data_IF_297518114299
#
_entry.id   IF_297518114299
#
_cell.length_a   1.000
_cell.length_b   1.000
_cell.length_c   1.000
_cell.angle_alpha   90.00
_cell.angle_beta   90.00
_cell.angle_gamma   90.00
#
_symmetry.space_group_name_H-M   'P 1'
#
loop_
_entity.id
_entity.type
_entity.pdbx_description
1 polymer ?
#
# COMPACT_ATOMS: atom_id res chain seq x y z
N UNK A 1 16.15 4.23 5.02
CA UNK A 1 15.42 2.94 5.20
C UNK A 1 16.73 1.89 6.05
N UNK A 2 17.53 1.71 4.25
CA UNK A 2 18.43 0.46 4.66
C UNK A 2 19.78 1.20 5.12
N UNK A 3 19.99 2.08 5.26
CA UNK A 3 21.26 2.47 6.05
C UNK A 3 20.53 2.30 7.59
N UNK A 4 19.56 2.38 8.35
CA UNK A 4 18.69 2.14 9.48
C UNK A 4 18.33 0.38 9.48
N UNK A 5 19.30 -0.19 9.15
CA UNK A 5 19.07 -2.04 8.80
C UNK A 5 17.68 -2.63 8.37
N UNK A 6 16.82 -1.58 6.98
CA UNK A 6 15.81 -2.31 6.53
C UNK A 6 16.47 -3.49 5.71
N UNK A 7 15.79 -4.64 5.86
CA UNK A 7 16.55 -5.87 4.83
C UNK A 7 15.11 -6.01 3.70
N UNK A 8 13.70 -5.25 4.11
CA UNK A 8 12.68 -5.61 3.32
C UNK A 8 11.78 -4.02 3.10
N UNK A 9 11.44 -4.17 1.98
CA UNK A 9 10.47 -2.95 1.67
C UNK A 9 9.43 -3.37 0.82
N UNK A 10 8.00 -2.91 1.08
CA UNK A 10 7.14 -3.11 0.28
C UNK A 10 6.23 -1.77 0.19
N UNK A 11 5.46 -1.68 -1.15
CA UNK A 11 4.57 -0.54 -1.28
C UNK A 11 3.04 -1.15 -1.14
N UNK A 12 2.15 -0.26 -0.92
CA UNK A 12 0.92 -0.51 -1.63
C UNK A 12 0.37 1.00 -2.17
N UNK A 13 -0.27 0.66 -3.58
CA UNK A 13 -0.53 2.16 -4.40
C UNK A 13 -1.77 2.95 -3.60
N UNK A 14 -1.29 4.12 -3.46
CA UNK A 14 -2.52 4.66 -3.17
C UNK A 14 -3.63 4.77 -3.35
N UNK A 15 -5.05 4.74 -2.03
CA UNK A 15 -6.00 4.36 -2.25
C UNK A 15 -6.94 5.68 -1.91
N UNK A 16 -7.89 5.66 -2.30
CA UNK A 16 -9.17 7.01 -2.25
C UNK A 16 -10.37 6.76 -1.99
N UNK A 17 -10.34 5.99 -0.89
CA UNK A 17 -12.08 5.30 -0.66
C UNK A 17 -13.17 6.63 -0.11
N UNK A 18 -14.19 6.62 -0.45
CA UNK A 18 -15.23 7.46 0.11
C UNK A 18 -14.47 8.61 -0.25
N UNK A 19 -14.88 9.41 1.14
CA UNK A 19 -14.38 10.98 1.39
C UNK A 19 -13.20 11.31 1.06
N UNK A 20 -11.83 10.16 0.96
CA UNK A 20 -10.64 10.94 0.75
C UNK A 20 -10.29 11.03 -0.33
N UNK A 21 -11.38 10.80 -1.76
CA UNK A 21 -11.17 11.34 -3.22
C UNK A 21 -11.07 12.80 -3.72
N UNK A 22 -12.38 13.43 -2.67
CA UNK A 22 -12.60 14.47 -2.67
C UNK A 22 -11.62 15.93 -2.11
N UNK A 23 -11.52 15.28 -1.13
CA UNK A 23 -10.30 15.96 -0.35
C UNK A 23 -9.15 15.82 -1.43
N UNK A 24 -8.32 14.95 -1.52
CA UNK A 24 -7.46 14.64 -2.79
C UNK A 24 -7.22 15.57 -3.85
N UNK A 25 -8.33 15.58 -4.35
CA UNK A 25 -8.43 16.51 -5.46
C UNK A 25 -8.87 17.88 -4.94
N UNK A 26 -9.25 18.12 -3.66
CA UNK A 26 -8.92 19.67 -3.52
C UNK A 26 -7.78 19.67 -2.88
N UNK A 27 -7.04 18.94 -2.14
CA UNK A 27 -5.52 19.40 -1.97
C UNK A 27 -4.62 19.09 -3.30
N UNK A 28 -5.11 18.48 -4.15
CA UNK A 28 -4.20 18.80 -5.60
C UNK A 28 -4.17 19.94 -6.42
N UNK A 29 -5.20 20.22 -6.16
CA UNK A 29 -5.81 21.62 -6.65
C UNK A 29 -5.61 22.77 -6.03
N UNK A 30 -5.21 22.54 -4.71
CA UNK A 30 -4.62 24.06 -3.61
C UNK A 30 -2.78 24.02 -4.32
N UNK A 31 -2.20 22.54 -4.23
CA UNK A 31 -0.72 22.53 -4.19
C UNK A 31 -0.42 22.51 -5.17
N UNK A 32 -0.89 21.89 -5.87
CA UNK A 32 -0.36 21.14 -7.63
C UNK A 32 -1.55 21.50 -8.36
N UNK A 33 -1.83 22.73 -8.90
CA UNK A 33 -2.81 22.90 -9.85
C UNK A 33 -3.10 22.84 -11.14
N UNK A 34 -1.60 22.61 -11.76
CA UNK A 34 -1.24 22.28 -13.21
C UNK A 34 -0.85 21.07 -13.22
N UNK A 35 -0.79 20.33 -12.24
CA UNK A 35 -1.00 18.87 -12.22
C UNK A 35 -1.50 17.89 -11.64
N UNK A 36 -2.87 18.84 -11.40
CA UNK A 36 -4.29 17.84 -10.46
C UNK A 36 -4.80 17.02 -11.63
N UNK A 37 -5.14 17.49 -12.97
CA UNK A 37 -5.80 16.58 -13.88
C UNK A 37 -4.85 15.24 -14.10
N UNK A 38 -3.59 15.64 -14.82
CA UNK A 38 -2.61 14.30 -14.67
C UNK A 38 -2.59 13.97 -13.84
N UNK A 39 -2.71 13.87 -12.24
CA UNK A 39 -2.43 12.87 -11.63
C UNK A 39 -3.58 12.24 -11.38
N UNK A 40 -4.79 12.73 -11.42
CA UNK A 40 -5.74 11.68 -11.42
C UNK A 40 -6.35 10.79 -11.84
N UNK A 41 -5.80 11.54 -13.73
CA UNK A 41 -6.08 10.26 -15.06
C UNK A 41 -4.73 9.30 -14.26
N UNK A 42 -4.00 9.63 -14.17
CA UNK A 42 -2.54 8.29 -13.44
C UNK A 42 -3.72 7.48 -12.60
N UNK A 43 -4.40 7.86 -11.38
CA UNK A 43 -4.87 7.66 -10.54
C UNK A 43 -5.96 6.26 -11.06
N UNK A 44 -6.72 7.23 -12.01
CA UNK A 44 -8.15 6.83 -12.86
C UNK A 44 -7.68 5.45 -13.58
N UNK A 45 -6.50 5.17 -14.16
CA UNK A 45 -5.92 4.55 -15.35
C UNK A 45 -5.47 3.44 -14.34
N UNK A 46 -4.50 3.93 -13.08
CA UNK A 46 -4.70 2.51 -12.22
C UNK A 46 -5.73 1.70 -11.68
N UNK A 47 -6.44 2.36 -11.46
CA UNK A 47 -7.98 2.22 -10.58
C UNK A 47 -9.41 1.70 -11.95
N UNK A 48 -8.78 1.33 -13.19
CA UNK A 48 -9.90 1.02 -14.10
C UNK A 48 -11.13 1.99 -14.27
N UNK A 49 -10.17 3.32 -14.37
CA UNK A 49 -11.20 4.86 -14.97
C UNK A 49 -12.28 5.09 -13.67
N UNK A 50 -11.67 4.82 -12.79
CA UNK A 50 -12.45 5.53 -10.76
C UNK A 50 -11.36 5.56 -10.37
N UNK A 51 -11.88 6.70 -9.49
CA UNK A 51 -10.88 7.40 -8.20
C UNK A 51 -10.37 5.79 -7.50
N UNK A 52 -11.27 5.53 -6.98
CA UNK A 52 -11.00 4.52 -6.21
C UNK A 52 -11.55 2.78 -6.91
N UNK A 53 -10.69 1.64 -6.17
CA UNK A 53 -10.96 0.35 -7.07
C UNK A 53 -11.52 -0.58 -5.82
N UNK A 54 -12.91 -0.45 -5.05
CA UNK A 54 -13.24 -1.77 -3.67
C UNK A 54 -12.64 -2.61 -4.13
N UNK A 55 -12.15 -3.81 -5.35
CA UNK A 55 -12.38 -4.82 -5.41
C UNK A 55 -11.22 -5.37 -4.47
N UNK A 56 -11.14 -6.20 -3.81
CA UNK A 56 -10.29 -6.75 -3.02
C UNK A 56 -9.25 -7.48 -3.58
N UNK A 57 -8.98 -8.26 -5.16
CA UNK A 57 -7.73 -8.57 -5.96
C UNK A 57 -7.16 -7.63 -6.24
N UNK A 58 -7.44 -6.81 -6.65
CA UNK A 58 -6.77 -5.27 -7.09
C UNK A 58 -6.67 -3.63 -6.67
N UNK A 59 -7.61 -3.83 -5.55
CA UNK A 59 -7.49 -2.51 -4.69
C UNK A 59 -5.80 -2.53 -4.41
N UNK A 60 -5.01 -2.99 -4.02
CA UNK A 60 -3.92 -2.83 -3.44
C UNK A 60 -2.59 -2.94 -4.46
N UNK A 61 -2.74 -3.57 -5.84
CA UNK A 61 -2.14 -3.47 -6.74
C UNK A 61 -2.10 -2.32 -7.96
N UNK A 62 -3.30 -2.39 -8.06
CA UNK A 62 -4.00 -1.59 -9.20
C UNK A 62 -3.65 -2.31 -10.67
N UNK A 63 -3.70 -1.46 -11.54
CA UNK A 63 -4.28 -2.05 -13.06
C UNK A 63 -3.41 -1.06 -14.05
N UNK A 64 -2.88 -1.48 -14.85
CA UNK A 64 -2.48 -1.21 -16.42
C UNK A 64 -0.78 -0.50 -15.83
N UNK A 65 -0.61 0.62 -17.09
CA UNK A 65 0.88 0.99 -17.42
C UNK A 65 1.68 1.11 -16.23
N UNK A 66 1.03 2.39 -15.91
CA UNK A 66 1.22 3.13 -14.82
C UNK A 66 1.79 2.21 -13.15
N UNK A 67 0.58 1.25 -13.12
CA UNK A 67 0.88 0.45 -11.92
C UNK A 67 2.36 -0.57 -12.12
N UNK A 68 2.14 -1.09 -13.27
CA UNK A 68 3.22 -1.99 -13.71
C UNK A 68 4.93 -1.44 -13.64
N UNK A 69 4.77 0.44 -13.96
CA UNK A 69 5.78 1.07 -14.06
C UNK A 69 6.33 1.05 -12.21
N UNK A 70 5.87 1.22 -11.44
CA UNK A 70 5.73 1.75 -10.34
C UNK A 70 5.96 0.41 -9.58
N UNK A 71 5.74 -0.83 -9.83
CA UNK A 71 6.26 -2.10 -9.69
C UNK A 71 7.32 -2.29 -9.77
N UNK A 72 8.09 -2.25 -10.82
CA UNK A 72 9.32 -2.29 -11.70
C UNK A 72 10.44 -1.39 -10.85
N UNK A 73 9.59 0.06 -10.41
CA UNK A 73 10.76 0.87 -9.95
C UNK A 73 10.82 0.81 -8.67
N UNK A 74 9.94 0.17 -7.84
CA UNK A 74 9.78 -0.51 -6.55
C UNK A 74 10.68 -1.69 -6.23
N UNK A 75 10.79 -2.72 -7.27
CA UNK A 75 11.22 -3.72 -7.20
C UNK A 75 13.05 -3.21 -7.47
N UNK A 76 13.00 -2.34 -8.72
CA UNK A 76 15.03 -2.43 -8.99
C UNK A 76 15.13 -1.74 -7.65
N UNK A 77 14.79 -0.77 -6.99
CA UNK A 77 15.17 0.64 -5.72
C UNK A 77 15.64 -0.45 -5.07
N UNK A 78 14.14 -1.82 -4.24
CA UNK A 78 14.58 -2.42 -3.20
C UNK A 78 15.76 -3.27 -3.50
N UNK A 79 15.96 -3.92 -4.86
CA UNK A 79 17.01 -4.89 -5.19
C UNK A 79 18.53 -4.21 -4.91
N UNK A 80 18.65 -2.66 -5.57
CA UNK A 80 19.85 -1.66 -5.43
C UNK A 80 20.06 -1.38 -3.95
N UNK A 81 19.46 -0.82 -3.17
CA UNK A 81 19.32 -0.72 -1.52
C UNK A 81 19.16 -2.51 -1.08
N UNK A 82 19.21 -3.48 -0.99
CA UNK A 82 19.55 -4.65 -0.87
C UNK A 82 18.29 -4.94 0.46
N UNK A 83 16.92 -4.31 0.32
CA UNK A 83 15.35 -4.59 0.86
C UNK A 83 14.90 -5.58 -0.02
N UNK A 84 15.24 -6.35 -0.51
CA UNK A 84 14.43 -7.58 -1.09
C UNK A 84 14.37 -9.02 -0.38
N UNK A 85 15.34 -8.94 0.65
CA UNK A 85 15.83 -10.15 1.38
C UNK A 85 14.46 -10.90 1.70
N UNK A 86 14.21 -12.27 1.96
CA UNK A 86 13.39 -13.13 2.00
C UNK A 86 13.24 -12.76 4.03
N UNK A 87 11.93 -12.66 4.14
CA UNK A 87 11.94 -12.02 5.72
C UNK A 87 11.86 -13.98 6.36
N UNK A 88 12.12 -14.00 7.10
CA UNK A 88 12.72 -15.18 8.33
C UNK A 88 11.52 -15.66 8.27
N UNK A 89 11.08 -16.92 8.67
CA UNK A 89 10.09 -17.44 8.85
C UNK A 89 9.49 -17.03 10.11
N UNK A 90 8.30 -16.61 10.48
CA UNK A 90 7.52 -16.29 11.82
C UNK A 90 7.89 -17.95 12.90
N UNK A 91 8.33 -17.60 13.84
CA UNK A 91 7.82 -18.07 14.81
C UNK A 91 6.88 -18.66 15.87
N UNK A 92 6.09 -19.25 16.13
CA UNK A 92 5.17 -19.26 16.49
C UNK A 92 5.61 -20.16 17.57
N UNK A 93 6.07 -20.86 17.94
CA UNK A 93 6.81 -21.65 19.07
C UNK A 93 7.11 -21.28 20.36
N UNK A 94 7.05 -19.67 20.30
CA UNK A 94 6.83 -18.71 21.55
C UNK A 94 5.77 -18.09 21.66
N UNK A 95 4.70 -18.40 21.17
CA UNK A 95 3.90 -17.92 21.44
C UNK A 95 2.68 -18.69 22.75
N UNK A 96 2.97 -18.19 23.60
CA UNK A 96 1.60 -19.07 24.90
C UNK A 96 0.64 -18.33 25.16
N UNK A 97 -0.64 -19.18 24.54
CA UNK A 97 -1.86 -18.23 25.06
C UNK A 97 -1.70 -17.65 25.99
N UNK A 98 -2.61 -16.59 26.34
CA UNK A 98 -3.37 -16.14 27.62
C UNK A 98 -3.53 -17.22 28.30
N UNK A 99 -3.41 -17.57 29.91
CA UNK A 99 -4.12 -18.38 31.27
C UNK A 99 -5.59 -18.07 31.07
N UNK A 100 -6.52 -18.59 31.00
CA UNK A 100 -7.91 -18.48 31.22
C UNK A 100 -8.38 -18.12 32.36
N UNK A 101 -7.89 -18.21 33.27
CA UNK A 101 -8.02 -17.82 34.59
C UNK A 101 -8.79 -16.85 34.96
N UNK A 102 -9.59 -16.66 35.20
CA UNK A 102 -10.85 -15.50 35.80
C UNK A 102 -11.67 -14.99 34.43
N UNK A 103 -11.59 -15.74 33.06
CA UNK A 103 -12.70 -15.78 32.41
C UNK A 103 -13.63 -16.15 32.34
N UNK A 104 -15.05 -15.63 33.06
CA UNK A 104 -16.21 -16.30 33.30
C UNK A 104 -16.75 -16.08 32.04
N UNK A 105 -17.06 -17.85 31.56
CA UNK A 105 -18.20 -17.99 30.43
C UNK A 105 -19.29 -17.46 30.04
N UNK A 106 -19.57 -16.42 29.56
CA UNK A 106 -20.26 -15.14 29.09
C UNK A 106 -21.65 -16.56 28.43
N UNK A 107 -21.82 -17.55 28.00
CA UNK A 107 -22.55 -18.67 27.75
C UNK A 107 -22.72 -19.77 28.17
#
# INVERSE_FOLDING_TARGET
AAEAGAIRASYILMRLPHEVAPLFRAWLAAHYPDRADKVMHMVQDIRGGRDNDPNFFTRMKGQGVWAQLIRTRVKRAAREHGMDRRFPSLRSDLFRPPERDGQMELF
#
